data_IF_251603284410
#
_entry.id   IF_251603284410
#
_cell.length_a   1.000
_cell.length_b   1.000
_cell.length_c   1.000
_cell.angle_alpha   90.00
_cell.angle_beta   90.00
_cell.angle_gamma   90.00
#
_symmetry.space_group_name_H-M   'P 1'
#
loop_
_entity.id
_entity.type
_entity.pdbx_description
1 polymer ?
#
# COMPACT_ATOMS: atom_id res chain seq x y z
N UNK A 1 32.13 -14.49 9.27
CA UNK A 1 31.99 -13.68 8.20
C UNK A 1 31.06 -13.17 8.55
N UNK A 2 30.85 -11.77 9.24
CA UNK A 2 29.68 -10.96 9.99
C UNK A 2 28.66 -11.37 8.52
N UNK A 3 27.30 -11.64 9.45
CA UNK A 3 26.18 -11.32 8.11
C UNK A 3 25.99 -9.83 8.54
N UNK A 4 26.27 -9.08 7.17
CA UNK A 4 25.98 -7.92 7.12
C UNK A 4 24.18 -8.04 7.18
N UNK A 5 23.74 -6.98 8.13
CA UNK A 5 21.91 -7.22 8.26
C UNK A 5 21.64 -6.28 7.53
N UNK A 6 21.02 -6.91 6.42
CA UNK A 6 21.06 -5.93 5.11
C UNK A 6 18.88 -5.62 5.65
N UNK A 7 18.73 -4.09 5.80
CA UNK A 7 17.76 -4.09 6.04
C UNK A 7 16.87 -4.58 4.97
N UNK A 8 15.81 -5.21 5.27
CA UNK A 8 15.10 -6.27 4.15
C UNK A 8 13.52 -5.89 4.63
N UNK A 9 12.75 -5.15 3.30
CA UNK A 9 11.07 -5.01 3.21
C UNK A 9 10.82 -6.54 3.02
N UNK A 10 9.87 -6.82 3.51
CA UNK A 10 8.92 -7.89 2.43
C UNK A 10 7.65 -7.82 2.37
N UNK A 11 7.16 -8.06 1.04
CA UNK A 11 5.46 -7.62 0.15
C UNK A 11 5.30 -9.09 0.30
N UNK A 12 3.72 -8.97 1.08
CA UNK A 12 2.66 -9.66 0.97
C UNK A 12 2.11 -9.32 -0.54
N UNK A 13 2.34 -10.51 -0.96
CA UNK A 13 1.01 -10.28 -2.62
C UNK A 13 0.04 -11.00 -2.68
N UNK A 14 -1.25 -9.47 -2.30
CA UNK A 14 -2.41 -10.10 -2.74
C UNK A 14 -2.84 -10.23 -4.67
N UNK A 15 -2.04 -10.08 -5.09
CA UNK A 15 -2.49 -10.53 -6.91
C UNK A 15 -2.45 -9.51 -7.35
N UNK A 16 -1.17 -8.20 -7.20
CA UNK A 16 -1.48 -6.83 -8.07
C UNK A 16 -0.52 -7.43 -8.90
N UNK A 17 -0.80 -6.65 -9.87
CA UNK A 17 0.14 -6.85 -11.08
C UNK A 17 1.64 -5.65 -10.99
N UNK A 18 0.97 -4.79 -9.53
CA UNK A 18 2.14 -3.94 -9.04
C UNK A 18 3.30 -4.54 -8.48
N UNK A 19 3.01 -5.65 -7.75
CA UNK A 19 3.35 -6.01 -6.53
C UNK A 19 5.51 -6.27 -7.00
N UNK A 20 5.29 -6.65 -8.38
CA UNK A 20 6.54 -6.98 -8.81
C UNK A 20 7.33 -5.15 -9.06
N UNK A 21 7.16 -4.28 -9.26
CA UNK A 21 6.90 -2.75 -9.68
C UNK A 21 7.71 -2.14 -8.24
N UNK A 22 6.97 -2.64 -7.35
CA UNK A 22 7.25 -2.23 -5.85
C UNK A 22 8.50 -2.90 -5.35
N UNK A 23 8.28 -4.15 -5.73
CA UNK A 23 9.66 -4.68 -5.19
C UNK A 23 10.86 -4.11 -5.81
N UNK A 24 10.89 -4.04 -6.80
CA UNK A 24 12.34 -3.02 -8.00
C UNK A 24 12.10 -1.36 -7.38
N UNK A 25 11.12 -0.92 -7.00
CA UNK A 25 11.11 0.66 -6.49
C UNK A 25 12.34 0.37 -4.93
N UNK A 26 11.87 -0.35 -4.17
CA UNK A 26 12.38 -0.59 -2.98
C UNK A 26 13.97 -1.06 -3.26
N UNK A 27 14.64 -2.34 -3.85
CA UNK A 27 16.06 -2.71 -4.30
C UNK A 27 16.47 -1.33 -4.99
N UNK A 28 16.19 -0.41 -5.83
CA UNK A 28 16.33 1.09 -6.53
C UNK A 28 16.65 1.94 -5.41
N UNK A 29 16.46 1.82 -4.47
CA UNK A 29 16.76 3.06 -3.07
C UNK A 29 17.58 2.21 -2.08
N UNK A 30 18.28 1.12 -3.06
CA UNK A 30 18.86 0.07 -1.90
C UNK A 30 18.78 -0.43 -0.85
N UNK A 31 17.54 -0.89 -1.22
CA UNK A 31 16.74 -1.65 0.08
C UNK A 31 16.41 -3.37 -0.16
N UNK A 32 16.80 -4.56 0.29
CA UNK A 32 16.60 -5.80 -0.01
C UNK A 32 14.84 -5.62 -0.10
N UNK A 33 14.18 -6.50 -0.78
CA UNK A 33 13.04 -6.81 -1.39
C UNK A 33 12.48 -8.30 -1.23
N UNK A 34 12.19 -8.85 -0.61
CA UNK A 34 11.37 -10.25 -0.89
C UNK A 34 9.62 -10.40 -0.99
N UNK A 35 9.26 -10.90 -2.07
CA UNK A 35 8.13 -10.93 -1.78
C UNK A 35 7.65 -12.07 -1.58
N UNK A 36 6.27 -12.63 -1.05
CA UNK A 36 5.79 -13.56 -0.18
C UNK A 36 4.38 -13.57 -0.81
N UNK A 37 3.51 -15.03 -0.28
CA UNK A 37 2.13 -14.82 -0.54
C UNK A 37 2.05 -14.43 0.70
N UNK A 38 0.80 -13.92 0.94
CA UNK A 38 -0.25 -13.39 1.92
C UNK A 38 -0.72 -14.25 2.54
N UNK A 39 -0.53 -15.60 2.24
CA UNK A 39 -0.96 -16.80 3.22
C UNK A 39 0.28 -17.17 4.42
N UNK A 40 1.49 -16.67 3.81
CA UNK A 40 2.16 -16.60 4.99
C UNK A 40 1.98 -16.87 6.57
N UNK A 41 2.45 -17.78 6.81
CA UNK A 41 2.58 -17.47 8.71
C UNK A 41 3.50 -16.45 9.30
N UNK A 42 2.75 -15.72 10.68
CA UNK A 42 3.66 -15.14 11.54
C UNK A 42 5.10 -15.76 11.58
N UNK A 43 5.01 -16.89 11.98
CA UNK A 43 6.28 -17.69 12.25
C UNK A 43 7.48 -17.61 10.83
N UNK A 44 6.75 -17.94 10.02
CA UNK A 44 7.69 -17.83 8.76
C UNK A 44 8.34 -16.50 8.17
N UNK A 45 7.09 -15.40 8.38
CA UNK A 45 7.04 -14.06 8.28
C UNK A 45 8.66 -13.41 9.17
N UNK A 46 8.77 -13.61 10.57
CA UNK A 46 9.54 -13.42 11.21
C UNK A 46 10.99 -13.81 11.23
N UNK A 47 10.85 -15.11 10.54
CA UNK A 47 12.34 -15.82 10.02
C UNK A 47 12.59 -15.13 9.22
N UNK A 48 12.39 -14.29 8.45
CA UNK A 48 12.65 -13.41 6.63
C UNK A 48 13.00 -11.55 7.93
N UNK A 49 12.80 -12.40 9.00
CA UNK A 49 13.47 -10.65 9.80
C UNK A 49 13.26 -9.15 9.64
N UNK A 50 11.76 -8.85 8.60
CA UNK A 50 11.42 -7.92 8.18
C UNK A 50 11.98 -6.54 8.98
N UNK A 51 12.55 -5.40 8.31
CA UNK A 51 12.00 -4.24 9.40
C UNK A 51 11.20 -3.51 8.72
N UNK A 52 10.50 -3.50 7.65
CA UNK A 52 9.41 -3.32 7.42
C UNK A 52 7.83 -4.30 6.53
N UNK A 53 7.01 -4.40 6.32
CA UNK A 53 6.27 -5.23 5.74
C UNK A 53 5.73 -4.19 4.95
N UNK A 54 5.00 -4.64 3.81
CA UNK A 54 3.98 -4.09 2.91
C UNK A 54 3.13 -4.63 2.27
N UNK A 55 1.70 -4.67 2.41
CA UNK A 55 0.47 -5.59 1.78
C UNK A 55 0.41 -4.94 0.51
N UNK A 56 0.89 -5.85 -0.56
CA UNK A 56 0.81 -4.86 -1.77
C UNK A 56 -1.54 -4.41 -2.44
N UNK A 57 -1.19 -4.19 -3.14
CA UNK A 57 -2.64 -4.27 -3.93
C UNK A 57 -2.88 -5.55 -3.99
N UNK A 58 -4.40 -5.29 -4.98
CA UNK A 58 -5.03 -6.67 -5.36
C UNK A 58 -6.44 -6.36 -6.25
N UNK A 59 -6.72 -7.33 -6.74
CA UNK A 59 -8.29 -7.22 -8.05
C UNK A 59 -9.33 -7.08 -6.90
N UNK A 60 -9.16 -8.21 -5.72
CA UNK A 60 -10.79 -7.91 -5.27
C UNK A 60 -10.60 -6.99 -4.36
N UNK A 61 -12.30 -7.17 -3.66
CA UNK A 61 -12.84 -6.32 -2.30
C UNK A 61 -12.47 -7.40 -1.14
N UNK A 62 -12.37 -6.31 -0.24
CA UNK A 62 -12.09 -6.91 0.90
C UNK A 62 -13.56 -7.52 1.61
N UNK A 63 -14.25 -7.21 1.20
CA UNK A 63 -15.87 -7.38 1.09
C UNK A 63 -16.28 -8.77 0.65
N UNK A 64 -15.27 -9.24 -0.45
CA UNK A 64 -15.43 -9.99 -1.33
C UNK A 64 -15.48 -11.59 -0.47
N UNK A 65 -16.30 -12.78 -0.86
CA UNK A 65 -16.25 -13.86 -0.65
C UNK A 65 -14.95 -14.69 -0.94
N UNK A 66 -14.62 -14.10 -2.27
CA UNK A 66 -13.61 -14.63 -2.87
C UNK A 66 -12.03 -13.88 -2.26
N UNK A 67 -12.16 -13.09 -1.09
CA UNK A 67 -11.13 -12.02 -0.76
C UNK A 67 -9.74 -13.38 -0.66
N UNK A 68 -8.03 -12.70 -1.04
CA UNK A 68 -7.01 -14.02 -0.86
C UNK A 68 -7.68 -14.19 0.99
N UNK A 69 -6.83 -15.19 1.46
CA UNK A 69 -6.49 -16.19 2.91
C UNK A 69 -5.59 -15.14 3.45
N UNK A 70 -5.87 -14.48 4.61
CA UNK A 70 -4.52 -13.90 5.41
C UNK A 70 -5.11 -13.80 6.85
N UNK A 71 -3.13 -14.25 7.37
CA UNK A 71 -3.13 -14.59 8.95
C UNK A 71 -3.45 -13.36 9.40
N UNK A 72 -4.54 -12.57 10.49
CA UNK A 72 -4.73 -11.73 10.93
C UNK A 72 -3.79 -11.22 12.49
N UNK A 73 -3.00 -12.69 12.69
CA UNK A 73 -1.75 -12.19 13.56
C UNK A 73 -0.75 -11.64 13.00
N UNK A 74 -0.63 -11.69 12.14
CA UNK A 74 0.81 -10.58 11.45
C UNK A 74 0.58 -9.16 11.80
N UNK A 75 -0.88 -9.18 12.00
CA UNK A 75 -0.70 -7.18 12.47
C UNK A 75 -0.45 -7.26 14.17
N UNK A 76 0.14 -8.28 14.50
CA UNK A 76 0.56 -8.08 15.60
C UNK A 76 2.08 -8.41 15.66
N UNK A 77 3.16 -8.70 14.73
CA UNK A 77 4.04 -8.73 14.46
C UNK A 77 4.37 -7.52 14.69
N UNK A 78 5.52 -6.61 15.98
CA UNK A 78 6.14 -5.29 16.24
C UNK A 78 7.04 -4.92 15.05
N UNK A 79 6.66 -5.07 14.18
CA UNK A 79 7.32 -4.36 12.63
C UNK A 79 6.15 -3.60 12.00
N UNK A 80 6.75 -2.07 11.24
CA UNK A 80 5.69 -1.27 10.56
C UNK A 80 5.02 -1.82 9.40
N UNK A 81 4.18 -1.49 9.43
CA UNK A 81 3.01 -1.93 8.29
C UNK A 81 2.48 -0.94 7.20
N UNK A 82 3.04 -1.07 5.83
CA UNK A 82 2.33 0.12 4.66
C UNK A 82 1.30 -1.23 4.06
N UNK A 83 -0.10 -0.76 4.01
CA UNK A 83 -0.89 -1.20 2.93
C UNK A 83 -1.05 -0.09 1.75
N UNK A 84 -0.94 -1.02 0.98
CA UNK A 84 -1.20 -0.34 -0.96
C UNK A 84 -2.41 -0.82 -1.03
N UNK A 85 -3.11 0.45 -1.66
CA UNK A 85 -4.83 0.06 -2.14
C UNK A 85 -5.61 -1.16 -1.57
N UNK A 86 -5.60 -2.20 -1.84
CA UNK A 86 -6.56 -3.72 -1.40
C UNK A 86 -5.33 -3.61 0.12
N UNK A 87 -4.65 -3.79 -0.02
CA UNK A 87 -3.66 -3.61 1.56
C UNK A 87 -4.06 -2.30 2.13
N UNK A 88 -4.23 -0.66 1.86
CA UNK A 88 -4.59 -0.11 2.34
C UNK A 88 -6.16 -0.20 3.18
N UNK A 89 -7.01 -0.93 2.39
CA UNK A 89 -8.60 -1.38 2.68
C UNK A 89 -8.72 -2.21 3.56
N UNK A 90 -7.49 -3.35 3.37
CA UNK A 90 -7.59 -4.74 4.41
C UNK A 90 -6.80 -4.21 5.77
N UNK A 91 -5.88 -3.30 5.93
CA UNK A 91 -5.37 -2.67 7.11
C UNK A 91 -6.56 -1.94 8.10
N UNK A 92 -7.87 -1.08 6.81
CA UNK A 92 -8.78 -0.38 8.07
C UNK A 92 -9.65 -1.35 8.11
N UNK A 93 -10.32 -2.56 7.71
CA UNK A 93 -11.02 -3.55 7.92
C UNK A 93 -10.50 -4.05 8.96
N UNK A 94 -9.54 -4.66 9.30
CA UNK A 94 -8.87 -5.40 9.97
C UNK A 94 -9.11 -4.63 11.31
N UNK A 95 -8.59 -3.29 11.57
CA UNK A 95 -8.96 -2.38 12.26
C UNK A 95 -10.43 -1.95 13.02
N UNK A 96 -11.36 -2.31 12.83
CA UNK A 96 -12.81 -2.34 12.05
C UNK A 96 -13.19 -0.78 11.59
N UNK A 97 -12.11 -0.41 10.94
CA UNK A 97 -12.67 0.63 9.68
C UNK A 97 -13.39 0.03 8.75
N UNK A 98 -14.26 1.21 7.76
CA UNK A 98 -15.33 0.46 6.92
C UNK A 98 -14.67 1.26 5.89
N UNK A 99 -15.07 -0.02 4.60
CA UNK A 99 -14.43 -0.24 3.48
C UNK A 99 -15.95 0.09 2.46
N UNK A 100 -15.78 0.98 1.89
CA UNK A 100 -17.47 0.80 0.72
C UNK A 100 -17.10 0.45 -0.68
N UNK A 101 -17.71 -0.08 -1.78
CA UNK A 101 -17.68 -0.01 -3.03
C UNK A 101 -17.97 1.84 -3.58
N UNK A 102 -17.24 2.14 -3.89
CA UNK A 102 -17.05 3.34 -4.54
C UNK A 102 -18.12 3.26 -6.07
N UNK A 103 -18.67 4.22 -5.77
CA UNK A 103 -20.10 4.37 -7.00
C UNK A 103 -19.58 5.09 -8.21
N UNK A 104 -17.93 5.69 -8.13
CA UNK A 104 -16.84 6.22 -9.30
C UNK A 104 -16.00 5.43 -9.44
N UNK A 105 -15.46 4.70 -10.04
CA UNK A 105 -13.80 3.82 -10.02
C UNK A 105 -12.74 5.04 -10.21
N UNK A 106 -12.16 5.10 -9.74
CA UNK A 106 -11.20 6.49 -9.57
C UNK A 106 -9.54 5.68 -10.21
N UNK A 107 -9.38 5.91 -11.58
CA UNK A 107 -8.63 5.13 -12.54
C UNK A 107 -7.62 6.98 -13.21
N UNK A 108 -6.08 6.60 -12.96
CA UNK A 108 -5.64 7.67 -13.87
C UNK A 108 -5.05 9.04 -12.92
N UNK A 109 -4.89 10.27 -13.52
CA UNK A 109 -3.98 11.01 -12.44
C UNK A 109 -5.46 11.65 -11.70
N UNK A 110 -4.88 12.15 -10.49
CA UNK A 110 -5.66 12.80 -9.70
C UNK A 110 -4.49 13.49 -8.66
N UNK A 111 -5.03 14.67 -8.40
CA UNK A 111 -3.88 15.83 -7.53
C UNK A 111 -4.35 15.43 -5.76
N UNK A 112 -3.15 14.73 -5.31
CA UNK A 112 -3.35 14.74 -3.91
C UNK A 112 -2.87 16.03 -2.84
N UNK A 113 -3.65 16.26 -1.95
CA UNK A 113 -3.51 16.86 -0.85
C UNK A 113 -3.03 16.12 0.18
N UNK A 114 -1.78 16.42 1.10
CA UNK A 114 -1.15 15.97 1.78
C UNK A 114 -0.64 16.57 3.42
N UNK A 115 -0.99 16.36 4.67
CA UNK A 115 -0.14 16.71 5.67
C UNK A 115 1.17 16.15 5.89
N UNK A 116 2.24 17.03 6.46
CA UNK A 116 3.21 16.83 7.00
C UNK A 116 3.34 15.48 7.52
N UNK A 117 3.52 14.24 7.41
CA UNK A 117 3.83 12.62 7.95
C UNK A 117 5.47 12.15 7.72
N UNK A 118 5.64 11.48 8.25
CA UNK A 118 6.57 10.39 8.03
C UNK A 118 6.55 9.73 6.56
N UNK A 119 5.27 9.43 6.14
CA UNK A 119 4.85 8.65 4.89
C UNK A 119 5.06 9.54 3.48
N UNK A 120 5.30 10.90 3.70
CA UNK A 120 5.74 11.57 2.70
C UNK A 120 6.62 12.61 2.86
N UNK A 121 7.65 12.46 3.90
CA UNK A 121 8.63 12.73 4.16
C UNK A 121 10.14 13.20 3.20
N UNK A 122 10.68 13.81 2.03
CA UNK A 122 10.81 14.19 0.70
C UNK A 122 10.06 14.08 -0.32
N UNK A 123 8.92 13.84 0.03
CA UNK A 123 7.89 13.71 -0.78
C UNK A 123 8.13 15.48 -1.94
N UNK A 124 8.60 15.76 -2.87
CA UNK A 124 8.61 17.05 -3.31
C UNK A 124 7.38 17.63 -4.15
N UNK A 125 6.35 18.66 -4.27
CA UNK A 125 4.99 18.83 -4.25
C UNK A 125 5.11 20.25 -4.35
N UNK A 126 4.17 21.13 -4.83
CA UNK A 126 3.48 22.34 -5.14
C UNK A 126 3.04 22.77 -3.61
N UNK A 127 3.51 23.03 -2.40
CA UNK A 127 2.74 22.90 -1.23
C UNK A 127 2.99 21.95 -0.49
N UNK A 128 1.53 21.70 -0.50
CA UNK A 128 1.00 20.12 0.21
C UNK A 128 0.35 19.05 -0.91
N UNK A 129 0.39 19.39 -2.05
CA UNK A 129 -0.13 18.74 -3.24
C UNK A 129 0.97 18.11 -4.13
N UNK A 130 0.10 16.63 -4.57
CA UNK A 130 1.14 15.91 -5.40
C UNK A 130 0.30 15.41 -6.82
N UNK A 131 0.92 15.05 -7.81
CA UNK A 131 0.02 14.44 -8.70
C UNK A 131 0.06 12.95 -8.45
N UNK A 132 -0.63 12.32 -8.66
CA UNK A 132 -0.81 10.69 -8.14
C UNK A 132 -1.38 9.97 -9.26
N UNK A 133 -1.44 8.70 -9.60
CA UNK A 133 -2.12 7.57 -10.40
C UNK A 133 -2.21 7.01 -9.29
N UNK A 134 -4.05 6.97 -9.26
CA UNK A 134 -4.80 6.27 -8.72
C UNK A 134 -5.62 5.17 -9.62
N UNK A 135 -5.66 3.88 -9.08
CA UNK A 135 -6.42 2.51 -9.59
C UNK A 135 -6.99 2.11 -8.65
N UNK A 136 -8.30 2.32 -8.57
CA UNK A 136 -8.54 1.31 -7.06
C UNK A 136 -10.81 1.34 -7.07
N UNK A 137 -11.55 0.55 -6.88
CA UNK A 137 -12.43 0.62 -6.92
C UNK A 137 -13.35 0.69 -5.08
N UNK A 138 -12.87 0.38 -4.71
CA UNK A 138 -13.36 0.69 -3.08
C UNK A 138 -12.82 1.72 -2.62
N UNK A 139 -12.75 1.93 -1.42
CA UNK A 139 -12.46 3.30 -0.70
C UNK A 139 -12.66 2.71 0.62
N UNK A 140 -12.05 3.69 2.15
CA UNK A 140 -12.03 3.58 3.24
C UNK A 140 -12.72 5.10 3.32
N UNK A 141 -14.00 4.66 3.86
CA UNK A 141 -15.31 5.43 4.45
C UNK A 141 -15.17 6.24 5.98
N UNK A 142 -14.46 5.38 6.39
CA UNK A 142 -14.59 5.16 8.17
C UNK A 142 -13.43 4.76 8.78
N UNK A 143 -12.35 5.98 9.38
CA UNK A 143 -11.10 5.37 9.78
C UNK A 143 -11.55 4.70 11.46
N UNK A 144 -10.26 3.65 11.74
CA UNK A 144 -10.49 2.88 12.95
C UNK A 144 -10.01 4.25 13.81
N UNK A 145 -10.63 4.37 14.97
CA UNK A 145 -10.28 5.29 16.14
C UNK A 145 -8.83 5.66 16.33
N UNK A 146 -8.01 4.65 16.31
CA UNK A 146 -6.64 4.82 16.13
C UNK A 146 -5.52 5.59 15.27
N UNK A 147 -6.15 5.48 14.46
CA UNK A 147 -5.58 6.28 12.62
C UNK A 147 -5.90 7.62 12.68
N UNK A 148 -5.19 8.03 11.63
CA UNK A 148 -5.55 9.92 11.94
C UNK A 148 -5.45 9.97 9.96
N UNK A 149 -6.12 10.23 9.17
CA UNK A 149 -6.18 11.02 7.91
C UNK A 149 -4.84 11.73 7.73
N UNK A 150 -4.37 11.33 6.92
CA UNK A 150 -2.91 11.84 6.56
C UNK A 150 -3.14 12.94 5.09
N UNK A 151 -3.87 12.39 4.26
CA UNK A 151 -4.01 12.78 2.93
C UNK A 151 -5.59 12.50 2.30
N UNK A 152 -5.63 13.10 1.26
CA UNK A 152 -7.29 13.25 0.72
C UNK A 152 -6.83 13.62 -1.14
N UNK A 153 -8.06 13.03 -1.55
CA UNK A 153 -7.90 13.51 -2.90
C UNK A 153 -9.86 14.33 -3.22
N UNK A 154 -9.75 14.51 -4.62
CA UNK A 154 -11.01 14.86 -4.82
C UNK A 154 -12.43 13.95 -4.64
N UNK A 155 -11.90 12.75 -5.30
CA UNK A 155 -12.79 11.69 -4.86
C UNK A 155 -12.84 11.09 -3.78
N UNK A 156 -11.13 10.99 -3.17
CA UNK A 156 -11.26 10.12 -1.76
C UNK A 156 -10.96 10.63 -0.89
N UNK A 157 -12.08 11.40 0.08
CA UNK A 157 -11.83 11.85 1.40
C UNK A 157 -10.60 11.33 2.20
N UNK A 158 -9.84 9.79 2.28
CA UNK A 158 -9.32 8.75 2.68
C UNK A 158 -8.35 8.64 1.63
N UNK A 159 -7.53 9.05 1.35
CA UNK A 159 -6.61 8.25 0.19
C UNK A 159 -5.22 8.23 1.03
N UNK A 160 -5.11 8.84 1.93
CA UNK A 160 -4.07 8.29 2.90
C UNK A 160 -4.26 8.25 4.34
N UNK A 161 -3.62 7.07 4.96
CA UNK A 161 -3.96 7.47 6.99
C UNK A 161 -2.43 6.63 7.52
N UNK A 162 -1.97 7.02 8.82
CA UNK A 162 -1.06 6.50 9.90
C UNK A 162 -2.01 6.06 10.98
N UNK A 163 -1.63 5.66 11.89
CA UNK A 163 -1.97 5.16 13.13
C UNK A 163 -1.28 6.27 14.07
N UNK A 164 -1.74 6.45 14.97
CA UNK A 164 -1.09 6.96 15.83
C UNK A 164 0.48 6.55 16.69
N UNK A 165 0.37 5.37 16.87
CA UNK A 165 2.20 4.94 16.91
C UNK A 165 2.90 5.05 15.65
N UNK A 166 2.30 5.36 15.06
CA UNK A 166 3.26 5.40 13.37
C UNK A 166 3.59 4.09 12.92
N UNK A 167 2.94 2.92 13.17
CA UNK A 167 3.58 1.39 12.67
C UNK A 167 2.90 0.94 11.77
N UNK A 168 1.61 2.06 11.53
CA UNK A 168 0.84 1.11 10.51
C UNK A 168 0.25 2.14 9.55
N UNK A 169 0.82 2.23 8.17
CA UNK A 169 0.22 2.86 6.69
C UNK A 169 -0.69 2.20 6.16
N UNK A 170 -1.61 3.56 5.43
CA UNK A 170 -2.20 3.21 4.36
C UNK A 170 -2.36 3.90 3.25
N UNK A 171 -2.27 3.58 1.96
CA UNK A 171 -2.07 4.90 0.41
C UNK A 171 -3.02 4.38 -0.03
N UNK A 172 -3.77 4.80 -1.33
CA UNK A 172 -5.00 4.19 -2.43
C UNK A 172 -3.77 4.89 -3.81
N UNK A 173 -2.28 5.22 -3.33
CA UNK A 173 -1.32 5.43 -4.50
C UNK A 173 -0.52 4.34 -4.72
N UNK A 174 -0.65 4.58 -6.03
CA UNK A 174 0.66 4.42 -6.86
C UNK A 174 1.44 5.18 -7.60
N UNK A 175 3.06 5.82 -7.00
CA UNK A 175 3.46 6.90 -7.52
C UNK A 175 3.36 7.26 -8.92
N UNK A 176 3.51 8.83 -9.36
CA UNK A 176 3.52 8.96 -10.69
C UNK A 176 4.30 8.24 -11.49
N UNK A 177 3.48 7.12 -12.58
CA UNK A 177 4.66 6.77 -13.58
C UNK A 177 6.22 7.62 -14.53
N UNK A 178 7.17 7.06 -13.75
CA UNK A 178 8.22 7.94 -14.86
C UNK A 178 8.05 8.27 -15.85
N UNK A 179 8.50 8.89 -16.84
CA UNK A 179 8.87 8.66 -18.19
C UNK A 179 9.16 7.11 -18.57
N UNK A 180 9.65 6.77 -18.13
CA UNK A 180 10.54 5.28 -17.92
C UNK A 180 9.34 4.11 -18.02
N UNK A 181 8.58 4.24 -17.09
CA UNK A 181 7.41 3.27 -16.73
C UNK A 181 6.14 3.32 -17.85
N UNK A 182 6.39 4.59 -18.61
CA UNK A 182 4.76 4.58 -19.74
C UNK A 182 5.67 4.10 -20.66
N UNK A 183 7.20 3.47 -21.24
CA UNK A 183 7.42 3.11 -22.56
C UNK A 183 7.09 1.63 -22.71
N UNK A 184 7.13 0.91 -21.37
CA UNK A 184 6.94 -0.01 -21.14
C UNK A 184 5.27 -0.79 -21.38
N UNK A 185 4.34 0.37 -21.09
CA UNK A 185 2.96 -0.55 -21.00
C UNK A 185 2.22 0.15 -22.48
N UNK A 186 2.55 -1.20 -23.38
CA UNK A 186 1.64 -1.64 -24.17
C UNK A 186 0.00 -2.05 -23.75
N UNK A 187 -0.88 -1.49 -23.66
CA UNK A 187 -1.85 -1.60 -23.50
C UNK A 187 -2.37 -2.76 -24.55
N UNK A 188 -2.88 -3.81 -24.28
CA UNK A 188 -3.23 -4.33 -25.25
C UNK A 188 -4.38 -4.23 -25.99
N UNK A 189 -4.31 -4.21 -27.10
CA UNK A 189 -5.95 -4.03 -28.29
C UNK A 189 -6.68 -5.02 -27.70
N UNK A 190 -7.63 -4.12 -27.78
CA UNK A 190 -9.42 -4.73 -27.69
C UNK A 190 -9.68 -5.41 -29.05
N UNK A 191 -9.15 -6.56 -29.43
CA UNK A 191 -9.91 -7.20 -31.20
C UNK A 191 -11.04 -7.70 -30.54
#
# INVERSE_FOLDING_TARGET
MQKIDQDKVVILDFGSQYTQLIARRIREIGVLSEIVSCEISPKELLKLNPRGIIFSGGPESVNSKFKPKFNSKILEINRPILGICYGMQLLASQYKGKVDLSAKREFGHSELAFNKNILFKGVKGKKTKIDVWMSHGDKVVKLPKQFKRIASSTNSKIAAFASNDKQRFGCLLYTSPSPRDISGSRMPSSA
#
